data_IF_582711633493
#
_entry.id   IF_582711633493
#
_cell.length_a   1.000
_cell.length_b   1.000
_cell.length_c   1.000
_cell.angle_alpha   90.00
_cell.angle_beta   90.00
_cell.angle_gamma   90.00
#
_symmetry.space_group_name_H-M   'P 1'
#
loop_
_entity.id
_entity.type
_entity.pdbx_description
1 polymer ?
#
# COMPACT_ATOMS: atom_id res chain seq x y z
N UNK A 1 -16.55 14.74 0.00
CA UNK A 1 -16.10 14.00 -0.76
C UNK A 1 -16.82 13.06 -2.22
N UNK A 2 -17.64 12.71 -1.70
CA UNK A 2 -17.93 11.73 -2.58
C UNK A 2 -19.38 12.39 -3.87
N UNK A 3 -19.51 13.79 -3.63
CA UNK A 3 -19.87 14.98 -4.68
C UNK A 3 -18.87 15.33 -5.78
N UNK A 4 -17.78 15.05 -5.72
CA UNK A 4 -16.60 15.09 -6.51
C UNK A 4 -16.41 13.96 -8.09
N UNK A 5 -16.92 14.39 -8.85
CA UNK A 5 -16.08 13.55 -10.04
C UNK A 5 -15.06 13.24 -10.48
N UNK A 6 -14.70 12.12 -10.50
CA UNK A 6 -13.15 12.02 -10.72
C UNK A 6 -12.75 10.43 -11.92
N UNK A 7 -13.33 10.50 -12.09
CA UNK A 7 -13.55 9.62 -13.60
C UNK A 7 -12.88 9.88 -14.79
N UNK A 8 -12.35 11.51 -14.90
CA UNK A 8 -11.63 11.93 -16.01
C UNK A 8 -10.61 13.34 -15.59
N UNK A 9 -9.30 12.62 -16.19
CA UNK A 9 -8.31 14.26 -15.71
C UNK A 9 -8.46 15.41 -16.72
N UNK A 10 -8.51 16.00 -15.92
CA UNK A 10 -8.28 17.30 -16.97
C UNK A 10 -7.71 17.26 -18.22
N UNK A 11 -7.88 17.47 -19.34
CA UNK A 11 -7.31 16.77 -20.51
C UNK A 11 -5.93 17.55 -20.93
N UNK A 12 -5.86 19.25 -20.31
CA UNK A 12 -4.47 20.50 -20.90
C UNK A 12 -4.00 20.22 -19.67
N UNK A 13 -3.61 18.89 -18.48
CA UNK A 13 -3.05 19.29 -17.19
C UNK A 13 -1.46 18.64 -17.83
N UNK A 14 -0.73 18.66 -16.92
CA UNK A 14 0.83 17.69 -16.94
C UNK A 14 0.13 16.31 -16.36
N UNK A 15 -0.35 15.87 -15.37
CA UNK A 15 -1.17 15.17 -15.16
C UNK A 15 -1.43 14.51 -16.23
N UNK A 16 -2.60 14.40 -16.98
CA UNK A 16 -2.99 13.82 -18.21
C UNK A 16 -1.67 13.40 -19.13
N UNK A 17 -0.64 14.26 -19.09
CA UNK A 17 0.01 13.93 -20.13
C UNK A 17 1.20 12.57 -19.27
N UNK A 18 0.53 12.19 -18.51
CA UNK A 18 1.65 11.10 -17.79
C UNK A 18 0.65 9.62 -17.89
N UNK A 19 -0.62 10.26 -18.12
CA UNK A 19 -1.45 8.76 -18.59
C UNK A 19 -2.42 9.33 -19.39
N UNK A 20 -1.77 8.83 -20.80
CA UNK A 20 -2.36 9.06 -22.24
C UNK A 20 -3.70 8.16 -22.46
N UNK A 21 -3.42 6.96 -21.87
CA UNK A 21 -4.00 5.91 -21.88
C UNK A 21 -5.20 5.70 -20.83
N UNK A 22 -5.28 6.60 -20.19
CA UNK A 22 -6.75 6.95 -19.53
C UNK A 22 -7.85 7.23 -20.25
N UNK A 23 -8.98 5.99 -20.23
CA UNK A 23 -10.28 5.89 -21.20
C UNK A 23 -11.10 6.96 -19.70
N UNK A 24 -11.55 7.69 -20.00
CA UNK A 24 -12.23 8.49 -19.12
C UNK A 24 -13.81 7.76 -18.95
N UNK A 25 -14.66 7.86 -17.23
CA UNK A 25 -15.53 7.45 -17.17
C UNK A 25 -16.17 8.36 -16.55
N UNK A 26 -17.19 9.20 -17.49
CA UNK A 26 -18.07 10.61 -16.90
C UNK A 26 -18.77 9.55 -15.39
N UNK A 27 -19.01 10.60 -14.41
CA UNK A 27 -20.05 10.17 -13.79
C UNK A 27 -19.55 9.39 -12.54
N UNK A 28 -17.96 8.76 -12.40
CA UNK A 28 -17.46 8.54 -11.26
C UNK A 28 -17.11 9.05 -10.40
N UNK A 29 -17.38 8.28 -9.29
CA UNK A 29 -17.52 9.22 -8.01
C UNK A 29 -16.13 8.61 -7.00
N UNK A 30 -15.96 9.17 -6.18
CA UNK A 30 -14.92 8.79 -4.89
C UNK A 30 -15.73 7.51 -4.41
N UNK A 31 -15.24 6.30 -4.13
CA UNK A 31 -15.62 4.92 -3.87
C UNK A 31 -15.59 4.92 -2.01
N UNK A 32 -16.62 4.45 -1.43
CA UNK A 32 -16.21 4.40 -0.02
C UNK A 32 -15.11 3.26 0.07
N UNK A 33 -14.93 2.74 1.30
CA UNK A 33 -13.98 1.77 1.53
C UNK A 33 -14.94 0.54 1.74
N UNK A 34 -16.33 0.29 2.21
CA UNK A 34 -17.06 -0.47 2.19
C UNK A 34 -17.71 -1.04 0.57
N UNK A 35 -17.76 -0.01 -0.48
CA UNK A 35 -17.88 0.15 -1.37
C UNK A 35 -16.93 -1.02 -2.12
N UNK A 36 -15.49 -0.90 -2.07
CA UNK A 36 -14.52 -1.13 -2.53
C UNK A 36 -14.53 -2.97 -1.84
N UNK A 37 -14.74 -3.14 -0.25
CA UNK A 37 -14.74 -4.77 0.14
C UNK A 37 -16.01 -5.48 -0.60
N UNK A 38 -16.99 -4.59 -0.66
CA UNK A 38 -18.16 -5.62 -1.24
C UNK A 38 -18.02 -5.40 -2.78
N UNK A 39 -17.35 -5.29 -3.58
CA UNK A 39 -16.72 -5.20 -4.79
C UNK A 39 -16.51 -6.21 -5.03
N UNK A 40 -14.99 -6.88 -4.10
CA UNK A 40 -14.17 -7.65 -4.25
C UNK A 40 -14.67 -8.73 -3.39
N UNK A 41 -15.88 -9.13 -2.58
CA UNK A 41 -16.51 -9.97 -2.70
C UNK A 41 -17.60 -10.35 -3.38
N UNK A 42 -18.61 -9.83 -4.00
CA UNK A 42 -19.14 -9.88 -5.21
C UNK A 42 -18.24 -10.77 -6.47
N UNK A 43 -16.83 -10.30 -6.88
CA UNK A 43 -15.97 -10.91 -7.22
C UNK A 43 -15.61 -12.26 -7.18
N UNK A 44 -16.48 -12.75 -6.02
CA UNK A 44 -15.65 -14.29 -5.20
C UNK A 44 -13.90 -14.24 -5.11
N UNK A 45 -13.59 -12.85 -5.17
CA UNK A 45 -11.83 -12.98 -4.47
C UNK A 45 -11.40 -13.28 -3.67
N UNK A 46 -10.92 -14.19 -3.04
CA UNK A 46 -10.31 -14.70 -2.23
C UNK A 46 -9.23 -14.23 -1.51
N UNK A 47 -8.21 -13.93 -2.62
CA UNK A 47 -6.60 -13.97 -2.69
C UNK A 47 -6.69 -12.55 -2.47
N UNK A 48 -7.14 -11.37 -3.18
CA UNK A 48 -6.43 -9.77 -2.97
C UNK A 48 -6.61 -9.98 -1.79
N UNK A 49 -5.19 -8.71 -1.77
CA UNK A 49 -5.13 -7.88 -0.26
C UNK A 49 -5.18 -6.59 -0.60
N UNK A 50 -4.98 -5.85 0.49
CA UNK A 50 -5.79 -4.52 0.75
C UNK A 50 -4.24 -3.31 1.21
N UNK A 51 -4.01 -2.92 0.52
CA UNK A 51 -3.18 -1.94 0.76
C UNK A 51 -3.38 -0.53 1.09
N UNK A 52 -4.09 -0.42 2.36
CA UNK A 52 -4.50 1.03 2.53
C UNK A 52 -3.91 2.30 3.10
N UNK A 53 -3.57 3.08 2.98
CA UNK A 53 -3.29 4.59 3.47
C UNK A 53 -3.95 5.24 3.77
N UNK A 54 -3.60 5.69 5.33
CA UNK A 54 -4.02 7.03 6.18
C UNK A 54 -3.06 7.89 5.66
N UNK A 55 -3.35 8.65 5.35
CA UNK A 55 -3.23 10.25 4.34
C UNK A 55 -3.53 11.25 5.59
N UNK A 56 -3.04 11.20 6.49
CA UNK A 56 -2.54 12.75 6.80
C UNK A 56 -1.17 13.43 7.41
N UNK A 57 -1.04 14.51 7.96
CA UNK A 57 0.26 15.40 7.84
C UNK A 57 0.45 15.59 8.83
N UNK A 58 1.51 15.56 9.92
CA UNK A 58 2.15 16.18 11.09
C UNK A 58 2.42 17.47 11.09
N UNK A 59 2.81 17.96 9.84
CA UNK A 59 3.32 19.22 9.50
C UNK A 59 1.71 19.96 9.58
N UNK A 60 0.45 19.35 8.98
CA UNK A 60 -0.84 20.36 8.89
C UNK A 60 -1.87 19.67 9.60
N UNK A 61 -1.57 19.32 11.25
CA UNK A 61 -2.63 18.33 11.33
C UNK A 61 -4.06 19.24 11.49
N UNK A 62 -4.49 20.35 11.33
CA UNK A 62 -5.64 20.95 10.93
C UNK A 62 -6.56 20.21 9.89
N UNK A 63 -5.69 20.05 9.22
CA UNK A 63 -6.17 19.33 7.61
C UNK A 63 -7.13 18.32 7.50
N UNK A 64 -6.84 17.25 8.38
CA UNK A 64 -7.12 15.79 8.57
C UNK A 64 -8.04 15.66 10.41
N UNK A 65 -8.62 14.45 10.38
CA UNK A 65 -8.65 13.86 11.81
C UNK A 65 -7.51 13.41 12.10
N UNK A 66 -7.34 13.55 13.31
CA UNK A 66 -6.28 12.82 14.20
C UNK A 66 -5.80 11.56 14.13
N UNK A 67 -4.98 10.87 14.44
CA UNK A 67 -4.07 9.84 14.05
C UNK A 67 -5.02 8.61 14.90
N UNK A 68 -5.46 9.15 15.96
CA UNK A 68 -6.38 8.00 16.52
C UNK A 68 -7.74 7.63 16.19
N UNK A 69 -8.72 9.41 15.55
CA UNK A 69 -9.63 9.35 15.41
C UNK A 69 -9.46 8.53 13.52
N UNK A 70 -8.14 8.31 12.55
CA UNK A 70 -8.19 8.08 11.61
C UNK A 70 -8.11 6.65 11.42
N UNK A 71 -6.98 6.10 12.56
CA UNK A 71 -6.80 4.90 12.51
C UNK A 71 -7.71 3.89 13.31
N UNK A 72 -8.70 4.36 14.25
CA UNK A 72 -9.79 3.22 14.74
C UNK A 72 -11.08 3.38 13.52
N UNK A 73 -10.98 4.75 13.23
CA UNK A 73 -11.93 4.21 11.86
C UNK A 73 -11.64 3.32 11.00
N UNK A 74 -10.42 3.29 10.91
CA UNK A 74 -9.98 2.42 9.82
C UNK A 74 -9.97 1.10 10.07
N UNK A 75 -9.59 0.60 11.39
CA UNK A 75 -9.29 -0.70 11.97
C UNK A 75 -10.96 -0.98 12.48
N UNK A 76 -12.36 -0.27 12.79
CA UNK A 76 -13.82 -0.54 12.86
C UNK A 76 -13.90 -0.66 11.53
N UNK A 77 -13.70 -0.61 10.48
CA UNK A 77 -14.02 -0.92 9.18
C UNK A 77 -13.57 -2.07 8.26
N UNK A 78 -11.93 -2.16 9.04
CA UNK A 78 -11.42 -3.41 8.42
C UNK A 78 -12.32 -4.54 9.30
N UNK A 79 -12.28 -4.46 10.15
CA UNK A 79 -12.72 -5.92 11.30
C UNK A 79 -14.42 -6.03 11.01
N UNK A 80 -15.24 -4.92 10.88
CA UNK A 80 -16.58 -4.62 10.45
C UNK A 80 -16.64 -5.53 9.00
N UNK A 81 -15.56 -5.74 8.16
CA UNK A 81 -15.94 -6.41 6.63
C UNK A 81 -15.32 -7.94 6.82
N UNK A 82 -14.53 -8.28 7.96
CA UNK A 82 -14.01 -9.56 8.10
C UNK A 82 -12.49 -10.02 7.64
N UNK A 83 -11.67 -8.69 6.89
CA UNK A 83 -10.82 -8.52 6.26
C UNK A 83 -8.88 -8.57 6.79
N UNK A 84 -9.37 -8.29 7.86
CA UNK A 84 -7.95 -8.15 9.21
C UNK A 84 -6.61 -8.52 8.72
N UNK A 85 -6.68 -10.18 8.20
CA UNK A 85 -5.97 -10.83 7.72
C UNK A 85 -5.42 -10.74 5.99
N UNK A 86 -6.48 -10.20 5.49
CA UNK A 86 -6.36 -9.34 4.15
C UNK A 86 -5.58 -7.81 4.02
N UNK A 87 -5.56 -7.27 4.87
CA UNK A 87 -5.70 -5.85 5.09
C UNK A 87 -4.05 -5.58 5.58
N UNK A 88 -3.56 -4.31 4.92
CA UNK A 88 -1.85 -3.56 5.46
C UNK A 88 -2.04 -2.33 5.28
N UNK A 89 -2.23 -1.51 6.44
CA UNK A 89 -2.38 -0.31 6.51
C UNK A 89 -1.33 0.07 6.37
N UNK A 90 -0.95 1.18 5.72
CA UNK A 90 0.59 1.68 5.34
C UNK A 90 0.02 3.35 5.62
N UNK A 91 1.05 3.80 6.51
CA UNK A 91 1.20 5.62 6.31
C UNK A 91 2.48 6.38 6.07
N UNK A 92 2.88 7.35 5.88
CA UNK A 92 3.90 8.61 5.98
C UNK A 92 3.84 8.90 7.44
N UNK A 93 2.80 9.54 8.41
CA UNK A 93 2.47 9.24 9.56
C UNK A 93 2.69 8.23 10.16
N UNK A 94 3.96 7.49 10.96
CA UNK A 94 3.55 6.41 11.51
C UNK A 94 2.71 6.45 12.99
N UNK A 95 2.22 7.62 13.36
CA UNK A 95 1.62 7.40 14.70
C UNK A 95 0.42 6.83 14.15
N UNK A 96 -0.05 6.40 13.07
CA UNK A 96 -1.62 5.96 12.73
C UNK A 96 -0.92 4.04 12.86
N UNK A 97 0.26 3.64 12.70
CA UNK A 97 0.70 2.50 12.27
C UNK A 97 1.38 2.25 13.32
N UNK A 98 1.69 2.78 14.77
CA UNK A 98 1.73 2.88 16.38
C UNK A 98 0.59 2.52 16.94
N UNK A 99 -0.92 2.93 16.53
CA UNK A 99 -1.88 2.76 17.25
C UNK A 99 -2.66 1.46 16.56
N UNK A 100 -2.32 0.77 15.05
CA UNK A 100 -2.64 -0.06 14.69
C UNK A 100 -2.02 -1.37 15.45
N UNK A 101 -0.97 -1.64 15.18
CA UNK A 101 0.10 -2.39 15.85
C UNK A 101 -0.11 -2.91 17.19
N UNK A 102 -0.86 -1.73 18.20
CA UNK A 102 -1.22 -1.23 19.43
C UNK A 102 -2.56 -2.32 19.46
N UNK A 103 -3.39 -2.06 19.23
CA UNK A 103 -5.19 -1.75 19.55
C UNK A 103 -5.51 -3.13 18.20
N UNK A 104 -4.95 -3.19 17.38
CA UNK A 104 -5.45 -4.37 16.26
C UNK A 104 -4.35 -5.28 15.87
N UNK A 105 -3.27 -5.99 16.75
CA UNK A 105 -1.89 -6.74 15.77
C UNK A 105 -2.25 -7.57 14.98
N UNK A 106 -3.58 -7.90 14.65
CA UNK A 106 -3.72 -9.16 13.75
C UNK A 106 -3.47 -8.08 12.28
N UNK A 107 -3.71 -6.62 12.04
CA UNK A 107 -3.51 -6.11 10.79
C UNK A 107 -2.26 -5.56 10.54
N UNK A 108 -1.86 -5.89 9.28
CA UNK A 108 -0.54 -5.66 8.96
C UNK A 108 -0.08 -4.04 9.00
N UNK A 109 1.24 -3.58 8.94
CA UNK A 109 1.21 -2.29 9.11
C UNK A 109 3.02 -2.13 7.87
N UNK A 110 2.68 -0.99 6.80
CA UNK A 110 3.78 -0.70 6.18
C UNK A 110 3.93 0.29 6.53
N UNK A 111 5.37 1.07 6.49
CA UNK A 111 6.14 2.03 6.85
C UNK A 111 6.51 2.47 5.70
N UNK A 112 5.81 3.69 5.33
CA UNK A 112 5.71 4.49 3.71
C UNK A 112 7.35 5.35 4.25
N UNK A 113 8.23 5.82 3.02
CA UNK A 113 9.63 6.46 3.95
C UNK A 113 9.27 7.09 2.46
N UNK A 114 10.43 8.62 2.07
CA UNK A 114 11.12 9.33 0.98
C UNK A 114 11.77 9.94 1.92
N UNK A 115 13.01 10.05 1.41
CA UNK A 115 14.39 10.94 1.15
C UNK A 115 14.61 11.73 -0.31
N UNK A 116 13.27 12.65 -0.47
CA UNK A 116 13.35 12.72 -1.60
C UNK A 116 13.47 14.54 -1.52
N UNK A 117 13.57 15.24 -2.63
CA UNK A 117 13.70 16.78 -2.28
C UNK A 117 12.42 17.42 -2.28
N UNK A 118 11.36 16.81 -2.54
CA UNK A 118 9.86 17.16 -2.21
C UNK A 118 9.35 16.67 -1.42
N UNK A 119 9.68 15.42 -0.84
CA UNK A 119 8.75 14.99 0.69
C UNK A 119 10.35 13.83 1.19
N UNK A 120 11.05 14.92 2.32
CA UNK A 120 10.89 13.77 3.40
C UNK A 120 10.84 13.47 4.14
N UNK A 121 10.20 12.10 4.95
CA UNK A 121 9.35 11.59 5.97
C UNK A 121 10.37 11.24 7.45
N UNK A 122 11.32 11.04 6.84
CA UNK A 122 12.10 10.34 7.96
C UNK A 122 13.69 11.15 8.80
N UNK A 123 14.10 12.03 7.79
CA UNK A 123 15.08 12.80 8.60
C UNK A 123 14.71 13.92 9.13
N UNK A 124 15.31 14.42 10.41
CA UNK A 124 15.19 14.99 11.22
C UNK A 124 14.90 16.71 10.23
N UNK A 125 13.87 17.71 10.84
CA UNK A 125 13.72 18.98 10.20
C UNK A 125 14.99 20.09 10.32
N UNK A 126 15.39 20.80 9.24
CA UNK A 126 16.35 21.63 9.35
C UNK A 126 16.46 22.49 10.52
N UNK A 127 15.24 22.80 11.25
CA UNK A 127 15.08 23.93 12.20
C UNK A 127 15.39 23.14 13.51
N UNK A 128 15.22 21.06 14.19
CA UNK A 128 15.66 20.82 14.79
C UNK A 128 16.11 19.66 14.81
N UNK A 129 17.58 19.78 14.21
CA UNK A 129 18.80 18.48 13.47
C UNK A 129 18.86 17.62 14.48
N UNK A 130 18.06 17.25 15.73
CA UNK A 130 19.22 16.21 16.68
C UNK A 130 17.40 15.60 17.40
N UNK A 131 16.11 16.39 16.76
CA UNK A 131 14.96 15.42 17.01
C UNK A 131 14.53 14.79 16.09
N UNK A 132 13.80 13.47 16.18
CA UNK A 132 13.15 12.61 15.53
C UNK A 132 12.55 13.36 14.62
N UNK A 133 12.35 13.19 13.15
CA UNK A 133 10.85 13.64 12.68
C UNK A 133 9.71 13.50 12.85
N UNK A 134 9.20 14.85 12.59
CA UNK A 134 7.73 14.75 13.10
C UNK A 134 6.64 13.55 12.44
N UNK A 135 7.14 12.88 11.39
CA UNK A 135 6.34 12.07 10.87
C UNK A 135 6.70 10.25 11.19
N UNK A 136 7.90 10.32 12.00
CA UNK A 136 8.40 9.00 12.73
C UNK A 136 7.74 8.58 13.85
N UNK A 137 6.62 9.30 14.10
CA UNK A 137 6.43 9.20 15.85
C UNK A 137 6.85 8.70 16.95
N UNK A 138 8.64 9.63 16.94
CA UNK A 138 9.20 9.70 18.00
C UNK A 138 10.92 9.09 17.58
N UNK A 139 10.67 7.72 16.43
CA UNK A 139 11.63 7.31 16.56
C UNK A 139 12.49 8.00 15.35
N UNK A 140 13.94 8.17 15.93
CA UNK A 140 15.14 8.98 15.52
C UNK A 140 15.96 8.16 14.31
N UNK A 141 16.01 8.87 13.42
CA UNK A 141 16.81 8.26 11.99
C UNK A 141 18.68 8.29 12.31
N UNK A 142 18.75 9.36 13.18
CA UNK A 142 20.50 9.12 14.03
C UNK A 142 20.81 8.43 14.37
N UNK A 143 19.72 8.08 15.18
CA UNK A 143 19.81 6.74 16.64
C UNK A 143 20.08 5.35 16.19
N UNK A 144 19.07 4.69 14.51
CA UNK A 144 19.36 3.53 14.39
C UNK A 144 19.50 3.41 13.12
N UNK A 145 20.48 4.63 12.80
CA UNK A 145 21.84 4.76 11.44
C UNK A 145 21.53 4.46 10.19
N UNK A 146 20.28 3.59 10.02
CA UNK A 146 19.65 3.48 8.67
C UNK A 146 17.96 3.75 7.91
N UNK A 147 17.75 3.59 7.21
CA UNK A 147 15.75 3.75 7.14
C UNK A 147 15.14 2.02 7.67
N UNK A 148 15.92 0.98 7.23
CA UNK A 148 16.05 -0.27 7.52
C UNK A 148 15.39 -0.86 8.87
N UNK A 149 16.97 -0.24 9.20
CA UNK A 149 16.54 -0.63 11.22
C UNK A 149 15.74 1.18 11.86
N UNK A 150 15.39 1.97 11.39
CA UNK A 150 14.37 2.95 12.02
C UNK A 150 12.99 2.16 11.82
N UNK A 151 12.92 1.51 10.52
CA UNK A 151 11.58 0.85 11.09
C UNK A 151 11.59 -0.62 11.28
N UNK A 152 12.50 -1.11 11.20
CA UNK A 152 12.42 -2.75 12.10
C UNK A 152 12.29 -2.03 13.76
N UNK A 153 12.94 -0.70 14.32
CA UNK A 153 12.95 -0.63 15.77
C UNK A 153 11.72 0.12 15.81
N UNK A 154 10.72 0.46 15.60
CA UNK A 154 9.30 0.66 15.10
C UNK A 154 7.95 -0.16 15.03
N UNK A 155 8.56 -1.52 15.24
CA UNK A 155 7.91 -2.97 15.31
C UNK A 155 7.37 -2.81 13.21
N UNK A 156 8.04 -2.35 12.59
CA UNK A 156 7.65 -2.71 11.39
C UNK A 156 7.65 -3.81 10.49
N UNK A 157 7.52 -4.37 9.72
CA UNK A 157 7.07 -6.05 8.89
C UNK A 157 7.77 -5.40 7.47
N UNK A 158 7.19 -4.70 6.91
CA UNK A 158 7.26 -4.14 6.00
C UNK A 158 7.48 -2.70 5.68
N UNK A 159 8.95 -2.31 5.07
CA UNK A 159 9.10 -0.84 4.65
C UNK A 159 8.27 -0.50 3.13
N UNK A 160 7.93 0.35 3.19
CA UNK A 160 7.16 1.05 1.96
C UNK A 160 7.88 1.79 1.05
N UNK A 161 9.06 1.64 0.69
CA UNK A 161 10.42 2.91 0.04
C UNK A 161 9.85 3.53 -1.32
N UNK A 162 10.13 4.69 -0.99
CA UNK A 162 10.28 5.05 -2.69
C UNK A 162 11.01 4.73 -3.62
N UNK A 163 10.55 4.41 -4.74
CA UNK A 163 11.92 3.37 -5.66
C UNK A 163 13.27 3.89 -5.83
N UNK A 164 13.40 5.41 -5.86
CA UNK A 164 14.98 6.17 -5.83
C UNK A 164 15.87 5.60 -4.62
N UNK A 165 14.83 5.34 -3.57
CA UNK A 165 15.60 5.45 -2.01
C UNK A 165 16.38 3.83 -1.88
N UNK A 166 15.79 2.98 -3.39
CA UNK A 166 16.14 1.79 -3.00
C UNK A 166 17.42 1.58 -3.45
N UNK A 167 18.58 1.28 -3.06
CA UNK A 167 19.90 0.37 -3.42
C UNK A 167 20.04 -1.14 -3.08
N UNK A 168 21.30 -2.05 -3.76
CA UNK A 168 21.24 -3.44 -3.14
C UNK A 168 21.79 -3.70 -1.57
N UNK A 169 22.43 -2.62 -1.51
CA UNK A 169 22.79 -2.24 0.38
C UNK A 169 21.70 -1.79 1.01
N UNK A 170 20.80 -1.68 1.35
CA UNK A 170 19.32 -1.20 2.03
C UNK A 170 18.63 -2.18 1.62
N UNK A 171 18.20 -2.89 1.00
CA UNK A 171 17.49 -3.81 0.38
C UNK A 171 18.07 -4.89 0.81
N UNK A 172 19.20 -5.38 1.36
CA UNK A 172 19.63 -6.37 1.99
C UNK A 172 19.88 -6.40 3.50
N UNK A 173 20.25 -5.17 4.15
CA UNK A 173 19.93 -4.59 5.22
C UNK A 173 18.90 -5.15 5.82
N UNK A 174 17.98 -4.43 4.98
CA UNK A 174 15.81 -4.95 5.29
C UNK A 174 15.76 -6.08 5.67
N UNK A 175 16.09 -6.94 4.53
CA UNK A 175 15.59 -7.96 4.38
C UNK A 175 16.39 -9.05 5.67
N UNK A 176 17.62 -8.64 6.04
CA UNK A 176 18.72 -9.68 7.07
C UNK A 176 17.64 -9.33 8.83
N UNK A 177 17.08 -8.15 8.42
CA UNK A 177 16.51 -7.60 9.60
C UNK A 177 14.67 -8.36 9.63
N UNK A 178 14.52 -9.03 8.53
CA UNK A 178 13.38 -9.94 8.26
C UNK A 178 12.26 -8.95 7.82
N UNK A 179 12.42 -7.61 7.01
CA UNK A 179 11.68 -6.51 6.45
C UNK A 179 11.21 -6.91 4.87
N UNK A 180 9.51 -6.93 4.71
CA UNK A 180 9.50 -7.42 3.00
C UNK A 180 9.61 -5.47 2.81
N UNK A 181 9.82 -5.27 1.59
CA UNK A 181 10.37 -4.05 1.30
C UNK A 181 9.43 -4.20 -0.21
N UNK A 182 8.58 -3.10 -0.05
CA UNK A 182 7.75 -2.74 -1.58
C UNK A 182 8.40 -0.91 -1.85
N UNK A 183 8.15 -1.23 -3.40
CA UNK A 183 8.46 -0.07 -3.84
C UNK A 183 7.53 0.75 -4.74
N UNK A 184 7.66 2.02 -4.31
CA UNK A 184 6.28 3.06 -4.87
C UNK A 184 6.91 4.24 -5.65
N UNK A 185 6.04 4.90 -6.24
CA UNK A 185 5.04 4.51 -7.46
C UNK A 185 5.72 4.37 -8.35
N UNK A 186 6.08 3.24 -9.10
CA UNK A 186 7.11 2.55 -10.25
C UNK A 186 6.09 2.21 -11.26
N UNK A 187 6.11 3.31 -12.22
CA UNK A 187 5.25 3.26 -13.61
C UNK A 187 6.13 3.10 -15.38
N UNK A 188 7.29 3.20 -15.06
CA UNK A 188 8.05 2.83 -15.97
C UNK A 188 8.52 2.03 -15.82
N UNK A 189 8.86 1.32 -17.26
CA UNK A 189 9.51 -0.34 -17.26
C UNK A 189 10.49 -0.59 -16.67
N UNK A 190 11.50 0.42 -17.28
CA UNK A 190 13.08 0.09 -16.82
C UNK A 190 13.52 0.36 -15.52
N UNK A 191 12.74 0.70 -14.83
CA UNK A 191 12.57 0.65 -13.20
C UNK A 191 11.80 -0.32 -12.55
N UNK A 192 10.40 -0.94 -13.12
CA UNK A 192 9.83 -1.93 -12.71
C UNK A 192 10.92 -3.48 -13.43
N UNK A 193 11.84 -3.01 -13.91
CA UNK A 193 12.69 -4.32 -14.61
C UNK A 193 13.84 -4.08 -13.30
N UNK A 194 14.16 -3.23 -13.16
CA UNK A 194 15.54 -2.87 -12.07
C UNK A 194 15.02 -3.15 -10.49
N UNK A 195 13.93 -2.69 -10.54
CA UNK A 195 13.30 -3.12 -8.81
C UNK A 195 13.25 -4.81 -8.73
N UNK A 196 12.58 -5.42 -9.94
CA UNK A 196 12.48 -6.53 -9.87
C UNK A 196 13.48 -7.50 -9.86
N UNK A 197 14.35 -7.24 -10.82
CA UNK A 197 16.29 -7.61 -10.78
C UNK A 197 16.76 -7.50 -9.28
N UNK A 198 16.39 -6.18 -8.70
CA UNK A 198 17.03 -5.88 -7.55
C UNK A 198 16.60 -6.88 -6.54
N UNK A 199 15.47 -7.44 -6.45
CA UNK A 199 14.58 -8.25 -5.43
C UNK A 199 13.65 -7.99 -4.50
N UNK A 200 13.01 -6.93 -4.62
CA UNK A 200 12.16 -6.26 -3.75
C UNK A 200 10.94 -6.86 -4.08
N UNK A 201 10.09 -7.09 -2.80
CA UNK A 201 9.07 -8.19 -2.79
C UNK A 201 7.86 -7.57 -3.13
N UNK A 202 7.49 -6.50 -3.63
CA UNK A 202 6.45 -5.70 -4.47
C UNK A 202 6.90 -4.66 -4.77
N UNK A 203 6.07 -4.27 -5.78
CA UNK A 203 5.60 -2.81 -6.77
C UNK A 203 4.43 -2.07 -6.30
N UNK A 204 4.25 -1.15 -5.75
CA UNK A 204 2.91 -0.05 -6.21
C UNK A 204 3.14 0.75 -6.73
N UNK A 205 1.94 0.75 -8.37
CA UNK A 205 2.36 1.46 -9.20
C UNK A 205 1.08 1.60 -9.45
N UNK A 206 0.57 2.85 -10.78
CA UNK A 206 -0.66 3.45 -10.85
C UNK A 206 -0.60 2.49 -12.69
N UNK A 207 0.40 1.79 -12.84
CA UNK A 207 0.86 1.22 -14.14
C UNK A 207 0.44 -0.25 -13.83
N UNK A 208 -0.65 -1.21 -13.55
CA UNK A 208 -0.66 -2.44 -12.96
C UNK A 208 -0.40 -2.70 -14.48
N UNK A 209 -0.85 -2.38 -15.19
CA UNK A 209 -0.67 -3.44 -16.89
C UNK A 209 0.75 -3.75 -17.28
N UNK A 210 1.40 -2.79 -16.92
CA UNK A 210 2.69 -2.95 -17.39
C UNK A 210 3.40 -3.87 -16.10
N UNK A 211 3.08 -3.90 -14.87
CA UNK A 211 3.79 -4.39 -14.18
C UNK A 211 3.56 -5.88 -14.55
N UNK A 212 2.60 -6.47 -14.76
CA UNK A 212 1.85 -7.51 -15.13
C UNK A 212 2.29 -7.41 -16.21
N UNK A 213 2.65 -7.53 -17.64
CA UNK A 213 3.58 -7.66 -18.76
C UNK A 213 4.48 -8.03 -18.08
N UNK A 214 5.59 -7.00 -17.15
CA UNK A 214 6.60 -7.58 -17.16
C UNK A 214 6.72 -9.06 -16.29
N UNK A 215 5.84 -9.35 -15.43
CA UNK A 215 5.77 -10.46 -14.80
C UNK A 215 5.54 -11.95 -15.81
N UNK A 216 5.25 -11.18 -16.77
CA UNK A 216 4.37 -12.30 -18.22
C UNK A 216 5.77 -12.96 -18.53
N UNK A 217 6.68 -11.71 -18.89
CA UNK A 217 7.73 -11.72 -19.65
C UNK A 217 8.26 -12.47 -18.72
N UNK A 218 8.46 -12.28 -17.68
CA UNK A 218 9.58 -13.04 -16.11
C UNK A 218 8.77 -14.82 -15.98
N UNK A 219 7.83 -14.78 -17.06
CA UNK A 219 7.56 -16.26 -16.05
C UNK A 219 6.75 -16.31 -14.73
N UNK A 220 6.45 -15.26 -14.15
CA UNK A 220 6.13 -15.07 -12.76
C UNK A 220 4.70 -15.44 -13.03
N UNK A 221 3.92 -15.85 -11.52
CA UNK A 221 2.42 -16.26 -11.77
C UNK A 221 1.98 -15.05 -11.83
N UNK A 222 0.81 -14.56 -12.47
CA UNK A 222 -0.26 -13.87 -12.31
C UNK A 222 -1.39 -13.97 -11.73
N UNK A 223 -2.09 -13.16 -10.98
CA UNK A 223 -3.24 -12.77 -10.20
C UNK A 223 -4.47 -13.84 -11.29
N UNK A 224 -5.28 -14.63 -11.12
CA UNK A 224 -6.46 -14.95 -11.89
C UNK A 224 -7.57 -13.53 -12.08
N UNK A 225 -8.48 -13.35 -13.49
CA UNK A 225 -8.86 -12.56 -13.23
C UNK A 225 -10.72 -13.00 -12.68
N UNK A 226 -10.91 -11.98 -11.76
CA UNK A 226 -12.01 -12.45 -11.25
C UNK A 226 -13.19 -11.41 -11.59
N UNK A 227 -13.68 -11.30 -12.47
CA UNK A 227 -14.81 -10.32 -13.37
C UNK A 227 -16.44 -10.46 -12.56
N UNK A 228 -16.58 -9.00 -12.28
CA UNK A 228 -18.15 -9.24 -10.92
C UNK A 228 -18.83 -9.75 -11.33
N UNK A 229 -19.17 -9.68 -12.47
CA UNK A 229 -20.45 -10.63 -14.01
C UNK A 229 -20.29 -11.71 -14.19
N UNK A 230 -18.86 -12.32 -13.89
CA UNK A 230 -18.86 -14.08 -13.82
C UNK A 230 -19.43 -14.50 -13.04
N UNK A 231 -20.39 -15.53 -13.88
CA UNK A 231 -21.13 -16.40 -13.20
C UNK A 231 -20.07 -17.07 -12.13
N UNK A 232 -20.36 -17.30 -11.03
CA UNK A 232 -19.27 -18.12 -9.60
C UNK A 232 -19.11 -19.34 -11.06
N UNK A 233 -18.09 -19.70 -9.95
CA UNK A 233 -17.43 -20.91 -11.04
C UNK A 233 -18.44 -22.45 -10.19
N UNK A 234 -18.67 -23.58 -11.19
CA UNK A 234 -19.92 -24.10 -11.29
C UNK A 234 -19.33 -24.63 -9.91
N UNK A 235 -20.01 -25.16 -8.44
CA UNK A 235 -19.07 -25.37 -7.68
C UNK A 235 -19.53 -27.06 -8.20
N UNK A 236 -18.06 -27.25 -7.85
CA UNK A 236 -17.84 -29.36 -8.28
C UNK A 236 -18.01 -29.38 -6.86
N UNK A 237 -19.58 -30.19 -7.54
CA UNK A 237 -19.86 -31.10 -6.48
C UNK A 237 -19.49 -32.07 -5.86
N UNK A 238 -19.25 -32.55 -4.56
CA UNK A 238 -17.77 -33.31 -4.14
C UNK A 238 -18.71 -34.73 -4.58
N UNK A 239 -18.09 -35.79 -5.00
CA UNK A 239 -18.99 -36.81 -5.29
C UNK A 239 -19.70 -37.67 -4.07
N UNK A 240 -20.34 -37.99 -4.90
CA UNK A 240 -21.75 -38.54 -3.83
C UNK A 240 -20.99 -39.33 -2.84
N UNK A 241 -21.48 -39.26 -1.50
CA UNK A 241 -20.37 -40.68 -0.43
C UNK A 241 -20.69 -41.82 -0.58
N UNK A 242 -20.45 -42.58 -0.38
CA UNK A 242 -20.48 -44.19 -1.41
C UNK A 242 -21.96 -44.72 0.02
N UNK A 243 -22.49 -45.35 -0.59
CA UNK A 243 -23.96 -46.10 0.23
C UNK A 243 -23.10 -46.49 1.71
N UNK A 244 -23.60 -46.43 2.56
CA UNK A 244 -23.52 -46.88 4.38
C UNK A 244 -23.76 -48.40 4.09
N UNK A 245 -23.07 -49.28 4.62
CA UNK A 245 -23.15 -50.79 4.72
C UNK A 245 -24.54 -51.12 5.46
#
# INVERSE_FOLDING_TARGET
>A
MQRYQLGRIRPSSRYAAQFPDQVPVDITRLPTLDALFALVQRAGNRQVRFDIETKLSPLAPADTATPEVLARALISAIREAGLATRCTVQSFDWRTLQIVQREAPEIRTAYLTAQQRWLDNVSPLATAPDAPSPWTAGFNLRQHGSVPRLVHAAGGRIWSAHFADLDARNLQEAHALGLQVLAWTVNEPTQIQRLLDLGVDGLISDRPDLVRAEMARRGLPLPRATPVDAAPPADTQAPPAPPRP
#
